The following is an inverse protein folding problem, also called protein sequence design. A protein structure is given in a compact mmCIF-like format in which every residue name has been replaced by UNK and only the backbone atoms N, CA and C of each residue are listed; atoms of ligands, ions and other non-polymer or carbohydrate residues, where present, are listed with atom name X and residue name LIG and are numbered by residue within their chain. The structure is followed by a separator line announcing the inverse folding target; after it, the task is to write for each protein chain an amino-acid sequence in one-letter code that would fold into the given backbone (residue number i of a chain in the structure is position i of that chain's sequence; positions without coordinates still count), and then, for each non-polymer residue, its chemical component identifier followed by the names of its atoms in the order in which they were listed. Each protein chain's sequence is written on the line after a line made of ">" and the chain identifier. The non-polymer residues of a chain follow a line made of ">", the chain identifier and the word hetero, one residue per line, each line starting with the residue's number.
data_IF_321985721126
#
_entry.id   IF_321985721126
#
_cell.length_a   1.000
_cell.length_b   1.000
_cell.length_c   1.000
_cell.angle_alpha   90.00
_cell.angle_beta   90.00
_cell.angle_gamma   90.00
#
_symmetry.space_group_name_H-M   'P 1'
#
loop_
_entity.id
_entity.type
_entity.pdbx_description
1 polymer ?
#
# COMPACT_ATOMS: atom_id res chain seq x y z
N UNK A 1 1.45 -52.86 -22.86
CA UNK A 1 0.37 -51.86 -22.17
C UNK A 1 0.91 -50.65 -21.41
N UNK A 2 0.21 -49.23 -21.97
CA UNK A 2 0.71 -47.89 -21.43
C UNK A 2 0.44 -47.76 -20.33
N UNK A 3 0.83 -47.62 -19.11
CA UNK A 3 0.38 -47.12 -17.77
C UNK A 3 -0.27 -46.40 -17.60
N UNK A 4 -1.29 -46.36 -16.78
CA UNK A 4 -2.75 -45.88 -16.60
C UNK A 4 -1.97 -44.21 -15.69
N UNK A 5 -2.08 -43.68 -16.38
CA UNK A 5 -1.72 -42.35 -15.91
C UNK A 5 -3.42 -41.49 -15.03
N UNK A 6 -3.15 -41.51 -13.53
CA UNK A 6 -4.56 -40.38 -12.63
C UNK A 6 -4.90 -39.72 -13.35
N UNK A 7 -3.81 -38.70 -14.44
CA UNK A 7 -4.49 -37.48 -15.14
C UNK A 7 -5.49 -37.65 -15.74
N UNK A 8 -6.03 -38.97 -16.14
CA UNK A 8 -7.02 -39.23 -17.29
C UNK A 8 -8.11 -38.78 -17.29
N UNK A 9 -8.62 -37.89 -16.39
CA UNK A 9 -10.38 -37.31 -16.51
C UNK A 9 -9.60 -35.65 -16.14
N UNK A 10 -10.11 -34.75 -17.72
CA UNK A 10 -10.14 -33.70 -17.57
C UNK A 10 -11.20 -33.08 -15.96
N UNK A 11 -10.86 -32.52 -14.62
CA UNK A 11 -11.81 -32.69 -13.87
C UNK A 11 -12.86 -31.63 -14.24
N UNK A 12 -13.53 -31.48 -14.40
CA UNK A 12 -14.82 -30.35 -14.83
C UNK A 12 -14.38 -29.18 -13.85
N UNK A 13 -13.87 -27.96 -13.97
CA UNK A 13 -14.09 -27.22 -13.09
C UNK A 13 -15.33 -27.05 -12.22
N UNK A 14 -15.22 -26.85 -10.95
CA UNK A 14 -16.48 -26.87 -10.14
C UNK A 14 -17.20 -25.55 -10.71
N UNK A 15 -18.41 -25.42 -11.34
CA UNK A 15 -19.01 -24.53 -11.52
C UNK A 15 -19.79 -23.64 -10.12
N UNK A 16 -19.19 -22.17 -9.56
CA UNK A 16 -19.44 -22.39 -8.36
C UNK A 16 -21.11 -21.46 -8.77
N UNK A 17 -22.15 -22.00 -8.65
CA UNK A 17 -23.55 -21.23 -8.89
C UNK A 17 -23.18 -19.75 -7.88
N UNK A 18 -22.42 -19.13 -8.53
CA UNK A 18 -22.62 -17.80 -7.69
C UNK A 18 -23.39 -16.76 -8.33
N UNK A 19 -24.53 -16.64 -7.37
CA UNK A 19 -25.39 -15.39 -8.06
C UNK A 19 -25.34 -14.29 -9.00
N UNK A 20 -25.10 -13.83 -10.56
CA UNK A 20 -25.20 -12.81 -11.25
C UNK A 20 -25.57 -11.38 -10.11
N UNK A 21 -24.37 -10.67 -10.48
CA UNK A 21 -24.67 -9.48 -9.10
C UNK A 21 -25.71 -8.98 -10.02
N UNK A 22 -26.79 -7.82 -8.57
CA UNK A 22 -28.05 -7.08 -9.43
C UNK A 22 -27.33 -6.01 -9.81
N UNK A 23 -27.84 -5.18 -10.76
CA UNK A 23 -27.85 -3.70 -11.13
C UNK A 23 -28.12 -3.00 -10.27
N UNK A 24 -26.93 -2.19 -9.60
CA UNK A 24 -27.14 -0.88 -9.15
C UNK A 24 -27.74 0.36 -9.69
N UNK A 25 -29.14 -0.02 -9.12
CA UNK A 25 -29.77 1.92 -9.95
C UNK A 25 -29.90 2.77 -9.05
N UNK A 26 -29.17 3.97 -8.64
CA UNK A 26 -29.23 4.98 -8.50
C UNK A 26 -30.19 5.73 -8.82
N UNK A 27 -30.82 6.11 -8.40
CA UNK A 27 -31.97 7.67 -8.41
C UNK A 27 -31.67 8.97 -7.00
N UNK A 28 -31.31 9.99 -7.79
CA UNK A 28 -30.63 10.87 -7.12
C UNK A 28 -31.42 11.42 -6.02
N UNK A 29 -33.02 11.51 -5.82
CA UNK A 29 -34.01 11.50 -4.87
C UNK A 29 -34.00 10.18 -3.75
N UNK A 30 -33.84 9.49 -4.15
CA UNK A 30 -34.00 7.87 -3.22
C UNK A 30 -32.77 8.03 -2.27
N UNK A 31 -33.42 7.81 -0.87
CA UNK A 31 -32.39 7.43 0.47
C UNK A 31 -31.51 6.53 1.00
N UNK A 32 -31.24 5.24 -0.43
CA UNK A 32 -30.81 4.24 0.30
C UNK A 32 -29.39 4.50 0.85
N UNK A 33 -28.92 5.36 0.14
CA UNK A 33 -27.39 5.65 0.06
C UNK A 33 -27.13 5.64 1.69
N UNK A 34 -27.90 5.79 2.45
CA UNK A 34 -27.22 5.52 4.37
C UNK A 34 -27.09 3.79 4.25
N UNK A 35 -28.38 3.63 3.80
CA UNK A 35 -27.87 1.32 4.09
C UNK A 35 -27.06 0.47 3.17
N UNK A 36 -27.13 1.63 1.91
CA UNK A 36 -25.76 0.81 1.13
C UNK A 36 -24.27 1.32 1.83
N UNK A 37 -24.24 2.95 2.21
CA UNK A 37 -22.76 2.77 2.89
C UNK A 37 -23.13 2.10 4.40
N UNK A 38 -23.86 1.72 4.83
CA UNK A 38 -23.66 0.99 6.21
C UNK A 38 -23.49 -0.80 6.00
N UNK A 39 -23.97 -1.03 5.04
CA UNK A 39 -23.71 -2.98 4.30
C UNK A 39 -22.04 -2.58 4.85
N UNK A 40 -21.68 -3.80 5.14
CA UNK A 40 -20.61 -4.13 5.86
C UNK A 40 -20.75 -5.67 5.40
N UNK A 41 -21.45 -6.46 4.95
CA UNK A 41 -21.62 -8.08 4.74
C UNK A 41 -20.39 -8.78 3.66
N UNK A 42 -19.94 -7.74 2.75
CA UNK A 42 -18.92 -8.29 1.78
C UNK A 42 -17.25 -8.27 3.11
N UNK A 43 -17.39 -7.33 4.06
CA UNK A 43 -16.30 -7.94 5.17
C UNK A 43 -16.89 -8.86 5.80
N UNK A 44 -17.64 -8.98 6.22
CA UNK A 44 -18.04 -10.29 7.29
C UNK A 44 -18.13 -11.91 6.63
N UNK A 45 -18.16 -11.62 5.04
CA UNK A 45 -17.73 -12.90 4.51
C UNK A 45 -16.54 -14.08 4.68
N UNK A 46 -17.34 -15.30 4.45
CA UNK A 46 -15.98 -16.31 4.95
C UNK A 46 -14.68 -16.18 3.90
N UNK A 47 -15.00 -15.92 2.59
CA UNK A 47 -13.90 -15.85 1.44
C UNK A 47 -12.96 -14.62 2.02
N UNK A 48 -14.23 -13.61 2.30
CA UNK A 48 -12.94 -12.54 2.62
C UNK A 48 -12.00 -12.69 3.24
N UNK A 49 -12.82 -13.20 5.16
CA UNK A 49 -11.20 -13.42 6.03
C UNK A 49 -10.15 -14.55 5.61
N UNK A 50 -10.61 -15.59 4.87
CA UNK A 50 -9.97 -16.43 4.39
C UNK A 50 -8.58 -15.85 3.44
N UNK A 51 -9.23 -15.05 2.91
CA UNK A 51 -8.10 -13.79 2.16
C UNK A 51 -7.30 -13.29 2.79
N UNK A 52 -7.88 -12.66 3.41
CA UNK A 52 -7.16 -11.10 4.62
C UNK A 52 -6.08 -12.24 5.61
N UNK A 53 -6.32 -13.71 5.53
CA UNK A 53 -5.77 -14.10 6.36
C UNK A 53 -4.26 -15.11 5.70
N UNK A 54 -4.71 -15.45 4.37
CA UNK A 54 -3.84 -16.02 3.40
C UNK A 54 -2.81 -15.29 3.21
N UNK A 55 -3.01 -13.30 2.81
CA UNK A 55 -2.40 -12.68 2.07
C UNK A 55 -1.89 -11.49 2.94
N UNK A 56 -2.88 -11.17 3.89
CA UNK A 56 -2.15 -10.39 4.80
C UNK A 56 -1.58 -10.68 6.12
N UNK A 57 -1.53 -9.69 7.43
CA UNK A 57 -0.37 -10.27 8.46
C UNK A 57 -1.12 -11.30 9.09
N UNK A 58 -2.07 -12.29 8.76
CA UNK A 58 -2.31 -13.71 8.83
C UNK A 58 -3.38 -13.66 10.30
N UNK A 59 -4.01 -12.13 10.52
CA UNK A 59 -5.23 -11.99 11.21
C UNK A 59 -6.48 -11.81 10.39
N UNK A 60 -7.37 -12.55 11.56
CA UNK A 60 -9.01 -12.61 10.72
C UNK A 60 -10.06 -11.44 10.88
N UNK A 61 -9.60 -10.30 11.46
CA UNK A 61 -9.87 -9.03 12.22
C UNK A 61 -9.15 -7.94 11.24
N UNK A 62 -10.16 -7.66 10.26
CA UNK A 62 -9.98 -6.14 9.37
C UNK A 62 -10.64 -5.09 10.45
N UNK A 63 -10.08 -4.54 11.37
CA UNK A 63 -10.32 -2.81 12.06
C UNK A 63 -10.67 -1.87 10.56
N UNK A 64 -11.89 -1.21 10.42
CA UNK A 64 -11.51 -0.05 9.47
C UNK A 64 -10.04 0.54 10.41
N UNK A 65 -9.49 1.25 9.81
CA UNK A 65 -8.72 2.28 10.07
C UNK A 65 -9.28 2.92 10.28
N UNK A 66 -9.26 3.88 11.39
CA UNK A 66 -9.79 5.10 11.91
C UNK A 66 -9.52 6.21 11.40
N UNK A 67 -8.60 5.88 10.73
CA UNK A 67 -7.40 7.51 10.67
C UNK A 67 -6.49 7.69 8.89
N UNK A 68 -6.97 6.67 8.39
CA UNK A 68 -6.51 6.70 7.03
C UNK A 68 -6.53 7.86 6.27
N UNK A 69 -7.65 8.58 6.16
CA UNK A 69 -8.37 10.05 5.55
C UNK A 69 -7.20 11.01 6.09
N UNK A 70 -7.29 10.97 7.54
CA UNK A 70 -6.21 11.96 8.35
C UNK A 70 -4.67 11.88 7.96
N UNK A 71 -3.99 10.96 7.82
CA UNK A 71 -2.80 10.75 6.95
C UNK A 71 -2.39 10.72 6.08
N UNK A 72 -3.75 10.61 4.72
CA UNK A 72 -3.61 11.07 3.26
C UNK A 72 -3.65 12.70 3.38
N UNK A 73 -2.20 13.29 3.67
CA UNK A 73 -1.76 14.27 3.37
C UNK A 73 -1.07 14.07 1.95
N UNK A 74 -2.21 14.28 1.10
CA UNK A 74 -2.18 14.19 -0.69
C UNK A 74 -0.83 15.39 -0.69
N UNK A 75 -0.15 14.28 -1.56
CA UNK A 75 1.15 15.05 -2.04
C UNK A 75 1.30 16.46 -1.94
N UNK A 76 1.63 16.99 -0.57
CA UNK A 76 2.18 18.63 -0.59
C UNK A 76 3.06 18.32 -1.13
N UNK A 77 3.52 19.31 -1.84
CA UNK A 77 5.43 19.56 -1.99
C UNK A 77 5.90 20.13 -0.77
N UNK A 78 6.85 19.61 -0.26
CA UNK A 78 7.67 20.22 0.50
C UNK A 78 7.32 20.23 2.23
N UNK A 79 6.86 19.06 3.18
CA UNK A 79 6.57 19.35 4.16
C UNK A 79 8.11 18.71 4.59
N UNK A 80 8.83 19.74 4.81
CA UNK A 80 10.23 19.52 5.59
C UNK A 80 9.69 18.93 7.28
N UNK A 81 9.93 17.40 7.19
CA UNK A 81 9.50 16.62 7.74
C UNK A 81 10.60 17.15 8.84
N UNK A 82 10.63 17.75 10.24
CA UNK A 82 11.84 18.12 10.91
C UNK A 82 12.55 16.94 11.79
N UNK A 83 13.81 17.07 10.54
CA UNK A 83 14.65 15.78 10.35
C UNK A 83 15.08 15.54 12.18
N UNK A 84 14.89 14.57 13.04
CA UNK A 84 15.35 13.48 13.71
C UNK A 84 16.81 14.13 13.10
N UNK A 85 17.73 14.39 14.12
CA UNK A 85 19.27 14.48 14.22
C UNK A 85 19.73 13.06 13.96
N UNK A 86 19.99 12.57 12.75
CA UNK A 86 19.96 11.32 12.47
C UNK A 86 21.63 11.72 12.61
N UNK A 87 22.42 10.58 13.06
CA UNK A 87 24.30 11.31 13.04
C UNK A 87 24.45 11.21 11.08
N UNK A 88 25.12 11.87 10.44
CA UNK A 88 25.67 12.10 9.12
C UNK A 88 26.73 12.13 8.63
N UNK A 89 27.34 12.01 7.70
CA UNK A 89 28.35 12.13 7.06
C UNK A 89 28.70 13.00 5.66
N UNK A 90 29.39 14.16 5.88
CA UNK A 90 29.54 14.39 3.91
C UNK A 90 29.96 13.95 3.33
N UNK A 91 29.56 13.43 2.10
CA UNK A 91 30.43 12.50 1.29
C UNK A 91 30.91 13.44 -0.04
N UNK A 92 31.42 13.73 -0.56
CA UNK A 92 31.74 14.12 -1.81
C UNK A 92 31.70 12.92 -3.03
N UNK A 93 30.47 13.11 -3.94
CA UNK A 93 30.78 11.83 -5.20
C UNK A 93 31.06 13.02 -6.55
N UNK A 94 31.32 11.73 -7.29
CA UNK A 94 31.78 11.93 -8.84
C UNK A 94 31.20 12.79 -9.56
N UNK A 95 30.15 13.60 -9.34
CA UNK A 95 29.26 14.64 -9.90
C UNK A 95 29.27 15.53 -9.67
N UNK A 96 30.12 15.94 -8.24
CA UNK A 96 30.30 17.26 -7.80
C UNK A 96 30.02 17.81 -6.75
N UNK A 97 28.75 17.52 -6.35
CA UNK A 97 27.91 17.51 -5.16
C UNK A 97 28.42 16.83 -4.18
N UNK A 98 27.56 17.05 -2.69
CA UNK A 98 28.11 16.15 -1.04
C UNK A 98 26.77 15.70 -1.11
N UNK A 99 26.55 14.58 -0.59
CA UNK A 99 25.09 13.94 0.01
C UNK A 99 25.93 13.38 1.33
N UNK A 100 24.61 13.18 2.13
CA UNK A 100 24.31 12.86 3.59
C UNK A 100 24.45 11.02 3.67
N UNK A 101 25.38 10.72 4.56
CA UNK A 101 25.95 8.86 4.33
C UNK A 101 24.66 8.74 5.97
N UNK A 102 23.93 8.37 6.17
CA UNK A 102 23.65 8.21 7.33
C UNK A 102 24.43 7.09 7.95
N UNK A 103 24.69 6.39 9.40
CA UNK A 103 25.11 5.69 10.08
C UNK A 103 24.77 3.59 9.82
N UNK A 104 23.75 3.94 9.17
CA UNK A 104 22.93 2.47 8.82
C UNK A 104 23.73 2.35 6.86
N UNK A 105 24.69 3.44 5.91
CA UNK A 105 25.24 3.09 5.15
C UNK A 105 24.40 3.91 3.74
N UNK A 106 22.91 4.51 4.16
CA UNK A 106 22.05 5.03 3.25
C UNK A 106 22.85 6.16 3.04
N UNK A 107 22.01 6.62 1.89
CA UNK A 107 22.04 8.09 1.30
C UNK A 107 20.79 8.86 1.83
N UNK A 108 20.95 9.98 1.99
CA UNK A 108 20.26 11.06 1.29
C UNK A 108 19.95 11.24 -0.46
N UNK A 109 18.78 11.43 -1.07
CA UNK A 109 18.64 11.53 -2.28
C UNK A 109 19.04 13.15 -2.60
N UNK A 110 18.83 13.99 -1.51
CA UNK A 110 18.90 15.03 -1.87
C UNK A 110 20.50 15.93 -2.02
N UNK A 111 20.82 16.47 -3.19
CA UNK A 111 22.46 16.50 -3.54
C UNK A 111 22.44 18.33 -2.55
N UNK A 112 23.50 18.19 -2.43
CA UNK A 112 23.98 19.73 -1.69
C UNK A 112 25.23 20.64 -2.23
N UNK A 113 25.27 21.18 -2.42
CA UNK A 113 26.68 22.21 -2.74
C UNK A 113 26.99 22.73 -1.64
N UNK A 114 28.65 22.50 -1.63
CA UNK A 114 29.58 22.84 -0.35
C UNK A 114 29.69 24.92 -0.37
N UNK A 115 29.00 25.77 0.31
CA UNK A 115 29.60 27.02 0.16
C UNK A 115 30.65 27.78 0.72
N UNK A 116 31.01 28.63 0.07
CA UNK A 116 32.40 29.25 0.21
C UNK A 116 32.82 29.00 2.26
N UNK A 117 31.70 29.29 2.79
CA UNK A 117 31.98 29.60 3.92
C UNK A 117 31.99 28.23 5.04
N UNK A 118 31.54 26.97 3.82
CA UNK A 118 32.15 25.75 4.73
C UNK A 118 30.82 24.98 5.04
N UNK A 119 29.45 25.35 4.57
CA UNK A 119 28.12 25.25 4.51
C UNK A 119 27.71 24.03 3.87
N UNK A 120 26.99 23.24 3.98
CA UNK A 120 26.13 23.08 2.67
C UNK A 120 24.43 22.92 2.69
N UNK A 121 24.41 23.59 1.34
CA UNK A 121 23.28 23.89 0.97
C UNK A 121 22.29 22.88 -0.16
N UNK A 122 21.10 22.58 -0.01
CA UNK A 122 20.49 21.99 -0.96
C UNK A 122 20.88 22.28 -2.62
N UNK A 123 21.45 22.09 -3.82
CA UNK A 123 21.38 22.47 -5.19
C UNK A 123 19.82 22.66 -5.76
#
# INVERSE_FOLDING_TARGET
>A
MPPLWPFGKKKQPLMLDEPEPEPIVYRKDADPSQEVLADNSHRESVDYKAAVSLFGNGATTVKRAEEQSQFYEGIIDSATTPAAVEKFTWIHHTDGYHYKQFADGRFDSVPHQKKSDGTYAPY
#
